data_IF_876259920062
#
_entry.id   IF_876259920062
#
_cell.length_a   1.000
_cell.length_b   1.000
_cell.length_c   1.000
_cell.angle_alpha   90.00
_cell.angle_beta   90.00
_cell.angle_gamma   90.00
#
_symmetry.space_group_name_H-M   'P 1'
#
loop_
_entity.id
_entity.type
_entity.pdbx_description
1 polymer ?
#
# COMPACT_ATOMS: atom_id res chain seq x y z
N UNK A 1 17.52 -16.98 6.50
CA UNK A 1 17.59 -16.75 4.77
C UNK A 1 16.62 -16.10 4.96
N UNK A 2 16.91 -14.48 4.47
CA UNK A 2 16.31 -13.02 3.98
C UNK A 2 15.01 -13.70 2.84
N UNK A 3 13.36 -13.13 3.53
CA UNK A 3 12.56 -13.75 2.31
C UNK A 3 12.47 -12.29 1.93
N UNK A 4 12.48 -12.37 0.36
CA UNK A 4 12.36 -11.41 -0.75
C UNK A 4 11.14 -10.61 -0.65
N UNK A 5 10.07 -11.49 -0.06
CA UNK A 5 8.62 -10.55 0.26
C UNK A 5 8.86 -9.65 1.32
N UNK A 6 9.34 -9.84 2.42
CA UNK A 6 9.50 -8.93 3.57
C UNK A 6 9.57 -7.55 2.84
N UNK A 7 10.66 -7.29 1.71
CA UNK A 7 11.26 -6.32 1.11
C UNK A 7 10.13 -5.49 0.70
N UNK A 8 9.24 -5.99 -0.04
CA UNK A 8 7.96 -5.53 -0.96
C UNK A 8 6.63 -5.21 0.00
N UNK A 9 6.00 -6.47 1.28
CA UNK A 9 5.46 -6.21 1.86
C UNK A 9 5.21 -4.78 2.77
N UNK A 10 6.30 -4.36 3.29
CA UNK A 10 6.74 -3.58 3.95
C UNK A 10 6.58 -2.53 3.98
N UNK A 11 6.61 -1.99 2.31
CA UNK A 11 6.77 -0.74 1.62
C UNK A 11 5.36 0.20 2.82
N UNK A 12 4.49 -0.09 2.97
CA UNK A 12 2.88 0.89 3.69
C UNK A 12 3.93 0.30 5.57
N UNK A 13 4.20 -0.10 5.66
CA UNK A 13 5.02 -0.04 7.58
C UNK A 13 5.84 1.06 6.72
N UNK A 14 6.75 1.35 6.23
CA UNK A 14 7.54 2.31 5.85
C UNK A 14 7.18 3.13 5.77
N UNK A 15 6.01 3.59 4.80
CA UNK A 15 5.25 4.82 4.65
C UNK A 15 4.67 5.27 6.43
N UNK A 16 4.30 4.53 6.98
CA UNK A 16 3.85 4.74 8.29
C UNK A 16 4.81 5.35 9.07
N UNK A 17 6.11 4.44 9.01
CA UNK A 17 6.92 4.78 9.65
C UNK A 17 7.74 6.57 9.64
N UNK A 18 8.00 6.81 8.27
CA UNK A 18 7.83 7.85 8.09
C UNK A 18 7.02 8.73 8.39
N UNK A 19 5.44 8.77 8.06
CA UNK A 19 4.57 9.76 8.61
C UNK A 19 5.05 10.00 9.79
N UNK A 20 5.35 9.22 10.74
CA UNK A 20 5.25 9.42 12.07
C UNK A 20 6.51 10.87 12.53
N UNK A 21 7.05 10.98 11.68
CA UNK A 21 8.03 11.62 11.93
C UNK A 21 7.72 13.36 11.84
N UNK A 22 6.64 13.08 11.29
CA UNK A 22 5.72 14.72 10.81
C UNK A 22 4.12 14.65 11.60
N UNK A 23 3.77 13.26 11.61
CA UNK A 23 2.57 13.21 12.19
C UNK A 23 2.03 12.52 13.37
N UNK A 24 1.02 13.11 14.16
CA UNK A 24 0.82 12.46 15.42
C UNK A 24 -0.48 11.54 14.76
N UNK A 25 -0.48 10.33 16.19
CA UNK A 25 -2.11 9.00 15.77
C UNK A 25 -3.21 10.11 15.13
N UNK A 26 -3.49 11.20 16.01
CA UNK A 26 -4.93 12.08 15.63
C UNK A 26 -4.95 12.34 14.31
N UNK A 27 -3.45 12.52 13.70
CA UNK A 27 -3.90 12.79 12.38
C UNK A 27 -4.00 11.89 11.63
N UNK A 28 -3.41 10.58 11.57
CA UNK A 28 -3.32 9.56 11.11
C UNK A 28 -5.14 9.20 10.72
N UNK A 29 -5.88 9.33 11.85
CA UNK A 29 -7.45 8.89 11.91
C UNK A 29 -8.08 10.10 10.48
N UNK A 30 -7.26 10.60 10.55
CA UNK A 30 -7.78 11.82 8.82
C UNK A 30 -7.25 11.54 8.01
N UNK A 31 -6.35 10.64 7.50
CA UNK A 31 -5.11 10.43 6.25
C UNK A 31 -5.75 9.40 6.03
N UNK A 32 -6.14 9.18 4.87
CA UNK A 32 -5.57 8.04 3.79
C UNK A 32 -4.55 7.58 3.46
N UNK A 33 -4.84 6.22 2.81
CA UNK A 33 -3.19 6.35 2.50
C UNK A 33 -3.59 5.37 1.09
N UNK A 34 -3.15 5.61 0.21
CA UNK A 34 -2.64 4.81 -1.36
C UNK A 34 -2.19 4.24 -1.80
N UNK A 35 -1.92 3.21 -1.82
CA UNK A 35 -1.10 1.96 -2.19
C UNK A 35 -0.86 1.42 -3.72
N UNK A 36 -0.03 2.23 -5.08
CA UNK A 36 -0.23 1.81 -5.74
C UNK A 36 0.88 0.90 -5.89
N UNK A 37 1.07 0.18 -7.68
CA UNK A 37 1.38 -1.18 -7.83
C UNK A 37 1.41 -1.36 -9.60
N UNK A 38 2.98 -1.12 -10.02
CA UNK A 38 2.39 -1.50 -11.58
C UNK A 38 3.35 -2.34 -11.90
N UNK A 39 3.41 -2.81 -12.77
CA UNK A 39 4.42 -3.89 -13.97
C UNK A 39 4.48 -3.70 -15.44
N UNK A 40 5.40 -4.34 -15.48
CA UNK A 40 5.04 -4.70 -17.44
C UNK A 40 4.70 -5.83 -17.29
N UNK A 41 4.20 -6.16 -18.46
CA UNK A 41 3.81 -7.17 -18.70
C UNK A 41 4.34 -7.86 -19.78
N UNK A 42 5.46 -7.57 -20.77
CA UNK A 42 6.49 -7.86 -21.18
C UNK A 42 7.89 -7.05 -21.22
N UNK A 43 8.48 -7.70 -21.57
CA UNK A 43 10.59 -7.01 -21.31
C UNK A 43 10.18 -5.86 -22.43
N UNK A 44 10.59 -4.72 -21.50
CA UNK A 44 10.22 -3.12 -22.08
C UNK A 44 8.82 -2.76 -22.19
N UNK A 45 7.86 -3.71 -22.10
CA UNK A 45 6.59 -3.48 -22.78
C UNK A 45 6.02 -2.36 -22.08
N UNK A 46 4.79 -1.63 -22.01
CA UNK A 46 4.38 -0.56 -21.04
C UNK A 46 3.78 -1.47 -19.57
N UNK A 47 3.91 -0.42 -18.83
CA UNK A 47 3.66 -0.67 -17.55
C UNK A 47 2.21 -0.58 -17.33
N UNK A 48 1.41 -1.28 -16.36
CA UNK A 48 0.04 -1.68 -16.37
C UNK A 48 0.35 -1.67 -14.86
N UNK A 49 -1.21 -1.16 -14.37
CA UNK A 49 -1.42 -1.55 -12.97
C UNK A 49 -1.54 -2.81 -12.47
N UNK A 50 -1.11 -3.35 -10.97
CA UNK A 50 -0.95 -4.60 -10.53
C UNK A 50 -1.93 -4.54 -9.23
N UNK A 51 -2.30 -5.94 -8.88
CA UNK A 51 -2.68 -5.95 -7.51
C UNK A 51 -2.16 -5.74 -6.53
N UNK A 52 -2.32 -4.43 -5.75
CA UNK A 52 -0.99 -3.99 -4.36
C UNK A 52 -1.83 -3.87 -3.07
N UNK A 53 -3.57 -4.71 -2.79
CA UNK A 53 -3.80 -5.04 -1.85
C UNK A 53 -2.83 -5.39 -0.79
N UNK A 54 -2.70 -4.62 0.78
CA UNK A 54 -1.90 -4.75 1.93
C UNK A 54 -1.97 -6.57 2.09
N UNK A 55 -0.98 -7.02 2.47
CA UNK A 55 -1.19 -8.16 2.73
C UNK A 55 -1.65 -8.09 4.40
N UNK A 56 -2.49 -9.37 5.37
CA UNK A 56 -2.88 -9.11 6.73
C UNK A 56 -2.10 -8.65 7.31
N UNK A 57 -0.42 -8.58 7.64
CA UNK A 57 0.24 -7.87 8.28
C UNK A 57 0.31 -6.46 8.31
N UNK A 58 0.31 -5.94 7.09
CA UNK A 58 0.48 -4.82 6.76
C UNK A 58 -1.10 -4.26 7.22
N UNK A 59 -1.89 -4.79 7.10
CA UNK A 59 -3.46 -4.09 6.93
C UNK A 59 -3.23 -3.94 8.66
N UNK A 60 -3.46 -5.22 9.53
CA UNK A 60 -3.49 -4.64 10.87
C UNK A 60 -2.28 -3.36 11.35
N UNK A 61 -1.50 -3.22 11.03
CA UNK A 61 -0.45 -2.04 11.26
C UNK A 61 -1.31 -0.89 10.81
N UNK A 62 -1.75 -0.59 9.67
CA UNK A 62 -2.46 0.38 9.31
C UNK A 62 -3.63 0.32 10.04
N UNK A 63 -4.25 -0.47 10.13
CA UNK A 63 -5.89 -0.37 11.27
C UNK A 63 -5.42 0.23 12.66
N UNK A 64 -3.91 -0.19 13.51
CA UNK A 64 -3.92 -0.32 14.48
C UNK A 64 -3.41 1.06 14.72
N UNK A 65 -2.97 1.97 13.63
CA UNK A 65 -2.66 3.41 13.67
C UNK A 65 -3.75 3.99 12.92
N UNK A 66 -4.91 3.82 12.76
CA UNK A 66 -5.93 4.50 12.56
C UNK A 66 -6.01 5.59 11.70
N UNK A 67 -5.57 5.01 10.29
CA UNK A 67 -5.65 5.34 9.23
C UNK A 67 -6.87 5.38 8.62
N UNK A 68 -7.55 6.67 8.21
CA UNK A 68 -8.91 6.12 7.98
C UNK A 68 -9.22 5.87 7.03
N UNK A 69 -8.79 5.87 5.50
CA UNK A 69 -8.80 4.85 4.17
C UNK A 69 -8.31 4.50 3.95
N UNK A 70 -8.19 2.92 2.83
CA UNK A 70 -7.00 3.01 2.26
C UNK A 70 -7.68 2.31 1.25
N UNK A 71 -6.73 2.61 0.02
CA UNK A 71 -7.14 2.94 -1.51
C UNK A 71 -6.12 1.97 -2.36
N UNK A 72 -6.35 0.65 -2.90
CA UNK A 72 -5.16 0.02 -3.52
C UNK A 72 -5.56 -0.06 -5.29
N UNK A 73 -4.37 -0.14 -6.05
CA UNK A 73 -4.42 -0.48 -6.94
C UNK A 73 -4.90 -1.90 -7.56
N UNK A 74 -6.12 -2.57 -8.83
CA UNK A 74 -6.39 -3.88 -8.67
C UNK A 74 -5.51 -3.60 -10.24
N UNK A 75 -5.73 -5.46 -10.55
CA UNK A 75 -5.28 -5.11 -12.36
C UNK A 75 -6.34 -5.64 -13.55
N UNK A 76 -7.23 -5.04 -12.29
CA UNK A 76 -8.89 -4.77 -13.79
C UNK A 76 -9.02 -3.48 -13.94
N UNK A 77 -8.93 -3.62 -15.58
CA UNK A 77 -8.51 -2.12 -16.06
C UNK A 77 -10.43 -1.17 -15.67
N UNK A 78 -11.48 -2.03 -15.30
CA UNK A 78 -12.61 -1.26 -15.32
C UNK A 78 -12.44 -0.57 -13.73
N UNK A 79 -11.56 -1.37 -13.23
CA UNK A 79 -11.69 -1.04 -11.16
C UNK A 79 -10.31 -0.74 -10.84
N UNK A 80 -9.72 0.11 -11.86
CA UNK A 80 -8.00 0.31 -11.35
C UNK A 80 -8.10 0.45 -9.55
N UNK A 81 -8.55 1.22 -8.77
CA UNK A 81 -8.65 1.87 -7.38
C UNK A 81 -9.71 0.96 -6.28
N UNK A 82 -9.30 0.57 -5.65
CA UNK A 82 -10.21 -0.74 -4.72
C UNK A 82 -10.02 0.18 -3.15
N UNK A 83 -11.23 0.25 -2.55
CA UNK A 83 -11.36 0.58 -0.67
C UNK A 83 -11.18 -0.77 -0.07
N UNK A 84 -10.10 -0.65 0.15
CA UNK A 84 -9.76 -1.97 1.75
C UNK A 84 -10.90 -1.40 2.66
#
# INVERSE_FOLDING_TARGET
KKNDNSIYLHAEVACVKNALRHLDLDDFRRCDMFVARVKRLEFQGPFVYAMAKPCEGCSRCIIEFGIRNVYYTTDDPNEIWRKM
#
